data_IF_690725196517
#
_entry.id   IF_690725196517
#
_cell.length_a   1.000
_cell.length_b   1.000
_cell.length_c   1.000
_cell.angle_alpha   90.00
_cell.angle_beta   90.00
_cell.angle_gamma   90.00
#
_symmetry.space_group_name_H-M   'P 1'
#
loop_
_entity.id
_entity.type
_entity.pdbx_description
1 polymer ?
#
# COMPACT_ATOMS: atom_id res chain seq x y z
N UNK A 1 15.88 -5.38 2.71
CA UNK A 1 14.41 -5.15 2.97
C UNK A 1 14.15 -5.02 1.16
N UNK A 2 12.98 -5.42 1.06
CA UNK A 2 12.25 -4.92 -0.28
C UNK A 2 10.61 -4.20 0.00
N UNK A 3 10.68 -3.01 -0.30
CA UNK A 3 9.06 -2.43 0.04
C UNK A 3 8.87 -2.01 -0.87
N UNK A 4 7.64 -2.27 -1.10
CA UNK A 4 6.16 -1.59 -1.98
C UNK A 4 5.45 -1.01 -1.36
N UNK A 5 5.45 0.35 -2.11
CA UNK A 5 4.26 1.34 -1.86
C UNK A 5 3.74 1.14 -3.01
N UNK A 6 2.76 1.08 -3.15
CA UNK A 6 0.98 1.34 -3.94
C UNK A 6 -0.04 1.72 -3.68
N UNK A 7 -0.65 2.48 -4.66
CA UNK A 7 -2.09 2.77 -5.13
C UNK A 7 -3.09 1.96 -5.39
N UNK A 8 -4.04 2.23 -5.06
CA UNK A 8 -5.24 1.85 -5.20
C UNK A 8 -5.46 1.21 -6.79
N UNK A 9 -4.83 1.75 -7.71
CA UNK A 9 -5.15 1.35 -9.05
C UNK A 9 -4.25 -0.02 -9.47
N UNK A 10 -3.02 -0.12 -8.80
CA UNK A 10 -2.73 -1.66 -8.86
C UNK A 10 -3.43 -2.51 -8.93
N UNK A 11 -4.37 -2.66 -7.74
CA UNK A 11 -5.25 -3.44 -7.35
C UNK A 11 -6.40 -3.60 -8.44
N UNK A 12 -6.69 -2.30 -9.04
CA UNK A 12 -8.20 -2.12 -9.60
C UNK A 12 -7.59 -2.84 -11.27
N UNK A 13 -6.23 -2.86 -12.16
CA UNK A 13 -5.81 -3.52 -12.93
C UNK A 13 -5.56 -4.52 -12.92
N UNK A 14 -5.65 -5.95 -11.54
CA UNK A 14 -5.69 -6.70 -11.27
C UNK A 14 -4.25 -7.59 -11.41
N UNK A 15 -3.52 -6.57 -10.51
CA UNK A 15 -2.06 -6.96 -10.41
C UNK A 15 -1.67 -7.49 -9.27
N UNK A 16 -2.85 -7.43 -8.10
CA UNK A 16 -2.71 -8.30 -6.89
C UNK A 16 -2.39 -9.67 -6.55
N UNK A 17 -2.45 -10.53 -7.73
CA UNK A 17 -1.96 -11.94 -7.91
C UNK A 17 -0.32 -12.00 -8.02
N UNK A 18 0.03 -10.91 -8.72
CA UNK A 18 1.45 -10.77 -8.81
C UNK A 18 2.32 -10.34 -7.59
N UNK A 19 1.74 -9.22 -7.09
CA UNK A 19 2.49 -8.94 -5.58
C UNK A 19 2.20 -9.45 -4.64
N UNK A 20 1.39 -10.74 -4.60
CA UNK A 20 0.60 -11.47 -3.78
C UNK A 20 1.80 -12.56 -3.75
N UNK A 21 2.09 -13.18 -5.06
CA UNK A 21 3.67 -14.23 -5.38
C UNK A 21 4.51 -14.11 -5.42
N UNK A 22 5.13 -12.50 -5.02
CA UNK A 22 6.21 -12.19 -4.95
C UNK A 22 6.91 -12.16 -3.32
N UNK A 23 5.40 -12.12 -2.30
CA UNK A 23 5.25 -11.76 -1.39
C UNK A 23 5.36 -13.28 -0.70
N UNK A 24 4.88 -14.20 -1.23
CA UNK A 24 5.01 -15.55 -1.11
C UNK A 24 6.31 -16.43 -1.10
N UNK A 25 7.24 -15.73 -2.63
CA UNK A 25 8.36 -15.92 -2.26
C UNK A 25 9.93 -14.78 -1.32
N UNK A 26 8.51 -13.95 -0.88
CA UNK A 26 9.66 -13.42 0.49
C UNK A 26 10.37 -12.38 -0.35
N UNK A 27 10.32 -12.07 -1.69
CA UNK A 27 10.94 -11.11 -2.30
C UNK A 27 10.40 -9.49 -2.03
N UNK A 28 9.22 -9.67 -1.97
CA UNK A 28 8.57 -8.36 -1.56
C UNK A 28 8.33 -8.66 0.38
N UNK A 29 8.82 -7.61 1.43
CA UNK A 29 9.33 -7.88 2.48
C UNK A 29 8.51 -6.80 3.21
N UNK A 30 7.82 -5.97 2.97
CA UNK A 30 6.63 -5.18 3.29
C UNK A 30 5.99 -4.17 2.10
N UNK A 31 4.64 -4.15 2.44
CA UNK A 31 3.51 -3.28 1.41
C UNK A 31 3.27 -1.88 2.22
N UNK A 32 2.92 -1.19 1.38
CA UNK A 32 2.73 0.29 1.93
C UNK A 32 1.37 0.65 1.13
N UNK A 33 0.29 0.90 1.15
CA UNK A 33 -0.67 1.65 0.35
C UNK A 33 -1.33 3.13 1.05
N UNK A 34 -1.77 3.37 -0.05
CA UNK A 34 -2.53 4.63 0.61
C UNK A 34 -4.04 4.06 1.12
N UNK A 35 -4.75 5.28 1.23
CA UNK A 35 -6.27 4.37 2.03
C UNK A 35 -7.05 4.23 0.94
N UNK A 36 -7.00 4.17 -0.26
CA UNK A 36 -8.22 3.88 -1.08
C UNK A 36 -7.62 2.34 -1.24
N UNK A 37 -6.49 1.73 -1.29
CA UNK A 37 -5.69 0.59 -1.18
C UNK A 37 -6.56 -0.65 -0.61
N UNK A 38 -7.10 -0.47 0.52
CA UNK A 38 -7.79 -1.74 1.26
C UNK A 38 -9.00 -1.57 0.90
N UNK A 39 -9.54 -0.49 0.32
CA UNK A 39 -11.04 -0.94 0.00
C UNK A 39 -10.85 -1.39 -1.29
N UNK A 40 -10.24 -1.26 -2.45
CA UNK A 40 -10.47 -2.50 -3.51
C UNK A 40 -9.93 -3.43 -3.11
N UNK A 41 -9.03 -3.64 -2.09
CA UNK A 41 -8.64 -4.94 -1.96
C UNK A 41 -9.76 -5.94 -1.46
N UNK A 42 -10.54 -4.95 -0.30
CA UNK A 42 -11.48 -5.41 0.87
C UNK A 42 -12.81 -5.80 -0.91
N UNK A 43 -12.94 -4.94 -1.01
CA UNK A 43 -14.15 -5.29 -2.23
C UNK A 43 -13.69 -6.47 -3.52
N UNK A 44 -12.64 -6.77 -3.67
CA UNK A 44 -12.16 -7.66 -4.32
C UNK A 44 -12.40 -9.06 -3.39
N UNK A 45 -11.79 -9.09 -2.23
CA UNK A 45 -11.79 -10.48 -1.16
C UNK A 45 -13.65 -10.51 -0.88
N UNK A 46 -14.47 -9.66 -0.65
CA UNK A 46 -15.68 -9.78 -0.80
C UNK A 46 -16.23 -10.21 -1.76
N UNK A 47 -16.78 -9.41 -3.29
CA UNK A 47 -17.47 -9.65 -3.98
C UNK A 47 -16.55 -10.43 -5.75
N UNK A 48 -15.27 -9.97 -5.20
CA UNK A 48 -14.12 -10.52 -6.59
C UNK A 48 -14.19 -9.73 -7.82
N UNK A 49 -14.61 -8.22 -7.45
CA UNK A 49 -14.22 -7.33 -8.19
C UNK A 49 -14.04 -5.98 -6.95
N UNK A 50 -14.05 -5.05 -8.05
CA UNK A 50 -14.07 -3.47 -7.34
C UNK A 50 -14.98 -2.76 -8.27
N UNK A 51 -15.53 -2.16 -7.25
CA UNK A 51 -16.94 -1.74 -7.63
C UNK A 51 -17.02 0.06 -7.42
N UNK A 52 -16.73 0.55 -8.57
CA UNK A 52 -16.84 1.64 -8.97
C UNK A 52 -16.96 2.23 -10.30
N UNK A 53 -18.03 2.43 -11.15
CA UNK A 53 -17.64 3.74 -12.32
C UNK A 53 -18.43 5.11 -11.61
N UNK A 54 -17.06 5.66 -11.48
CA UNK A 54 -16.95 6.85 -10.66
C UNK A 54 -17.52 7.89 -11.48
N UNK A 55 -17.84 8.53 -12.38
CA UNK A 55 -18.53 8.94 -13.35
C UNK A 55 -19.95 9.51 -13.45
N UNK A 56 -20.21 8.09 -13.34
CA UNK A 56 -22.09 8.00 -12.64
C UNK A 56 -22.76 8.06 -11.54
N UNK A 57 -21.81 7.65 -10.36
CA UNK A 57 -22.39 7.73 -8.61
C UNK A 57 -22.65 9.10 -8.33
N UNK A 58 -21.21 9.94 -8.96
CA UNK A 58 -20.96 11.63 -8.51
C UNK A 58 -22.44 11.92 -9.00
N UNK A 59 -23.12 11.99 -9.90
CA UNK A 59 -24.20 13.03 -10.76
C UNK A 59 -25.19 12.97 -9.12
N UNK A 60 -25.47 11.52 -8.58
CA UNK A 60 -26.62 10.95 -8.28
C UNK A 60 -26.25 10.93 -6.16
N UNK A 61 -24.61 11.38 -6.16
CA UNK A 61 -24.42 11.30 -5.19
C UNK A 61 -24.33 9.51 -3.98
N UNK A 62 -24.23 8.93 -4.90
CA UNK A 62 -23.92 7.19 -4.32
C UNK A 62 -22.37 7.22 -4.93
N UNK A 63 -21.77 7.56 -4.76
CA UNK A 63 -20.03 7.33 -5.09
C UNK A 63 -19.65 7.27 -3.87
N UNK A 64 -19.30 6.06 -3.63
CA UNK A 64 -18.45 5.52 -2.14
C UNK A 64 -18.99 5.38 -0.93
N UNK A 65 -20.57 5.26 -1.33
CA UNK A 65 -22.05 4.86 -0.71
C UNK A 65 -22.39 3.43 -0.34
N UNK A 66 -21.13 2.38 -0.48
CA UNK A 66 -21.67 0.96 -0.44
C UNK A 66 -21.34 0.74 1.13
N UNK A 67 -22.71 0.74 1.88
CA UNK A 67 -22.88 0.17 3.16
C UNK A 67 -22.27 -0.65 3.93
N UNK A 68 -21.97 -1.89 3.04
CA UNK A 68 -20.90 -2.98 3.48
C UNK A 68 -19.62 -2.78 3.96
N UNK A 69 -19.06 -2.30 2.02
CA UNK A 69 -17.87 -1.92 2.41
C UNK A 69 -17.41 -0.84 3.55
N UNK A 70 -18.28 0.22 4.26
CA UNK A 70 -17.68 1.66 4.54
C UNK A 70 -17.81 0.72 6.10
N UNK A 71 -19.39 -0.10 6.61
CA UNK A 71 -19.49 -0.45 7.36
C UNK A 71 -18.33 -1.19 8.41
N UNK A 72 -17.79 -2.49 7.54
CA UNK A 72 -16.93 -3.51 7.85
C UNK A 72 -15.80 -2.75 8.36
N UNK A 73 -14.98 -1.90 7.21
CA UNK A 73 -14.13 -1.25 7.32
C UNK A 73 -13.91 -0.29 8.60
N UNK A 74 -14.95 0.39 8.68
CA UNK A 74 -14.88 1.09 9.52
C UNK A 74 -15.00 0.39 10.90
N UNK A 75 -15.15 -0.46 11.01
CA UNK A 75 -15.27 -1.94 12.38
C UNK A 75 -14.26 -2.20 12.32
N UNK A 76 -13.47 -2.78 11.28
CA UNK A 76 -11.98 -3.51 11.36
C UNK A 76 -11.09 -2.18 11.83
N UNK A 77 -11.17 -1.02 11.75
CA UNK A 77 -10.36 -0.10 12.03
C UNK A 77 -10.58 0.82 13.73
N UNK A 78 -11.80 0.77 14.00
CA UNK A 78 -12.03 0.60 15.17
C UNK A 78 -11.30 -0.48 16.23
N UNK A 79 -11.42 -1.36 15.91
CA UNK A 79 -11.29 -2.42 16.23
C UNK A 79 -9.63 -2.71 16.26
N UNK A 80 -9.13 -2.46 15.16
CA UNK A 80 -7.47 -2.01 15.01
C UNK A 80 -6.82 -1.17 16.13
N UNK A 81 -7.82 -0.25 16.17
CA UNK A 81 -7.10 0.89 17.20
C UNK A 81 -7.55 0.85 18.72
N UNK A 82 -8.26 -0.40 19.13
CA UNK A 82 -8.83 -0.69 20.63
C UNK A 82 -7.59 -2.10 20.34
N UNK A 83 -6.97 -2.12 19.85
CA UNK A 83 -5.77 -3.53 19.85
C UNK A 83 -4.57 -3.09 19.44
N UNK A 84 -4.40 -1.71 19.47
CA UNK A 84 -3.08 -0.82 18.61
C UNK A 84 -2.17 -1.44 17.75
N UNK A 85 -3.38 -2.09 16.77
CA UNK A 85 -3.13 -2.67 15.25
C UNK A 85 -2.89 -1.65 14.32
N UNK A 86 -1.71 -1.55 13.47
CA UNK A 86 -2.21 -0.48 12.23
C UNK A 86 -3.41 -1.26 11.19
N UNK A 87 -3.76 -0.22 10.27
CA UNK A 87 -4.79 -0.14 9.97
C UNK A 87 -4.87 -1.29 8.46
N UNK A 88 -3.30 -1.82 8.16
CA UNK A 88 -3.40 -3.20 7.02
C UNK A 88 -3.66 -3.80 7.83
N UNK A 89 -2.53 -4.28 8.61
CA UNK A 89 -2.76 -5.54 9.80
C UNK A 89 -4.30 -5.54 10.35
N UNK A 90 -5.30 -4.81 10.96
CA UNK A 90 -6.38 -4.63 11.39
C UNK A 90 -7.23 -5.07 10.08
N UNK A 91 -7.59 -4.72 8.65
CA UNK A 91 -7.99 -4.76 7.89
C UNK A 91 -7.94 -6.44 7.60
N UNK A 92 -6.82 -6.62 7.12
CA UNK A 92 -6.00 -8.35 6.95
C UNK A 92 -6.78 -9.55 7.73
N UNK A 93 -6.57 -8.73 9.22
CA UNK A 93 -7.03 -9.74 9.67
C UNK A 93 -8.83 -9.58 9.83
N UNK A 94 -9.68 -8.75 9.70
CA UNK A 94 -11.01 -9.14 9.42
C UNK A 94 -11.04 -9.63 8.16
N UNK A 95 -10.86 -9.78 7.11
CA UNK A 95 -10.59 -10.60 6.17
C UNK A 95 -10.54 -11.84 6.11
N UNK A 96 -9.73 -11.96 6.85
CA UNK A 96 -9.31 -13.41 7.47
C UNK A 96 -10.77 -13.93 8.32
N UNK A 97 -11.08 -13.17 9.53
CA UNK A 97 -12.14 -13.78 10.48
C UNK A 97 -13.24 -13.56 9.85
N UNK A 98 -13.81 -12.97 8.74
CA UNK A 98 -15.37 -12.82 8.04
C UNK A 98 -14.86 -14.29 6.79
N UNK A 99 -13.92 -14.74 6.78
CA UNK A 99 -13.63 -15.71 5.88
C UNK A 99 -14.46 -15.57 4.52
N UNK A 100 -14.01 -14.29 3.75
CA UNK A 100 -14.62 -13.82 3.01
C UNK A 100 -13.86 -15.09 1.56
N UNK A 101 -14.95 -15.22 0.81
CA UNK A 101 -15.21 -16.14 -0.29
C UNK A 101 -13.75 -15.74 -1.71
N UNK A 102 -13.12 -14.97 -1.70
CA UNK A 102 -12.22 -13.97 -2.78
C UNK A 102 -11.70 -13.59 -1.76
N UNK A 103 -10.81 -13.91 -1.08
CA UNK A 103 -9.70 -13.16 0.34
C UNK A 103 -8.47 -14.17 -0.63
N UNK A 104 -8.22 -14.88 -1.20
CA UNK A 104 -7.03 -14.94 -1.83
C UNK A 104 -6.73 -14.71 -2.76
N UNK A 105 -7.24 -13.11 -3.32
CA UNK A 105 -6.78 -12.56 -4.38
C UNK A 105 -6.27 -11.18 -3.17
N UNK A 106 -6.89 -11.09 -1.91
CA UNK A 106 -6.37 -9.63 -1.40
C UNK A 106 -4.87 -9.75 -0.92
N UNK A 107 -4.65 -8.60 -0.94
CA UNK A 107 -2.85 -8.53 -0.78
C UNK A 107 -2.79 -8.49 1.06
N UNK A 108 -4.03 -8.11 1.86
CA UNK A 108 -4.13 -7.87 2.90
C UNK A 108 -3.86 -9.13 3.91
N UNK A 109 -4.88 -9.82 3.27
CA UNK A 109 -5.21 -11.24 4.13
C UNK A 109 -4.13 -11.79 3.67
N UNK A 110 -2.98 -11.91 2.62
CA UNK A 110 -2.17 -12.85 2.54
C UNK A 110 -0.88 -12.00 3.14
N UNK A 111 -0.87 -10.77 3.00
CA UNK A 111 0.33 -10.52 4.11
C UNK A 111 0.27 -10.77 5.88
N UNK A 112 -1.28 -10.56 5.92
CA UNK A 112 -1.55 -11.08 7.00
C UNK A 112 -1.13 -13.21 7.56
N UNK A 113 -1.90 -13.91 6.36
CA UNK A 113 -1.75 -15.17 6.39
C UNK A 113 0.05 -15.43 6.45
N UNK A 114 1.04 -14.36 5.49
CA UNK A 114 2.07 -14.75 5.61
C UNK A 114 3.08 -13.83 6.92
N UNK A 115 2.70 -13.59 7.49
CA UNK A 115 3.28 -12.71 8.98
C UNK A 115 4.22 -11.39 7.60
N UNK A 116 3.64 -10.80 6.61
CA UNK A 116 4.55 -9.79 6.07
C UNK A 116 3.92 -8.54 6.79
N UNK A 117 4.64 -7.56 6.96
CA UNK A 117 3.92 -6.02 7.42
C UNK A 117 3.62 -5.63 6.46
N UNK A 118 2.21 -5.03 6.66
CA UNK A 118 1.44 -4.09 5.42
C UNK A 118 1.03 -3.21 6.17
N UNK A 119 1.02 -2.10 5.89
CA UNK A 119 1.02 -0.31 6.30
C UNK A 119 0.29 0.37 5.24
N UNK A 120 -1.05 1.34 6.06
CA UNK A 120 -1.90 1.89 5.31
C UNK A 120 -2.03 3.19 5.56
N UNK A 121 -1.47 4.23 4.75
CA UNK A 121 -1.34 5.42 5.16
C UNK A 121 -2.74 6.41 4.41
N UNK A 122 -3.68 6.94 5.13
CA UNK A 122 -4.87 7.35 5.07
C UNK A 122 -4.70 8.83 4.93
N UNK A 123 -5.19 9.65 4.30
CA UNK A 123 -5.16 11.46 3.61
C UNK A 123 -6.78 11.19 4.60
N UNK A 124 -7.23 12.03 5.13
CA UNK A 124 -8.57 12.03 5.74
C UNK A 124 -9.39 12.86 4.92
N UNK A 125 -10.43 12.57 4.20
CA UNK A 125 -11.62 13.02 3.49
C UNK A 125 -10.94 12.72 1.87
N UNK A 126 -9.90 11.76 1.62
CA UNK A 126 -10.03 11.07 0.45
C UNK A 126 -10.18 10.08 0.19
N UNK A 127 -10.55 9.10 1.10
CA UNK A 127 -11.16 7.47 0.66
C UNK A 127 -12.89 7.56 1.37
N UNK A 128 -13.74 6.59 0.55
CA UNK A 128 -14.79 6.75 0.41
C UNK A 128 -15.01 6.37 1.73
N UNK A 129 -14.43 5.60 2.81
CA UNK A 129 -14.87 4.84 4.02
C UNK A 129 -15.27 6.08 5.10
N UNK A 130 -14.19 7.37 5.11
CA UNK A 130 -14.32 8.62 6.02
C UNK A 130 -15.97 8.89 5.91
N UNK A 131 -16.73 8.67 4.44
CA UNK A 131 -18.21 9.44 4.25
C UNK A 131 -19.24 8.57 5.20
N UNK A 132 -18.82 7.53 5.41
CA UNK A 132 -19.80 6.74 6.19
C UNK A 132 -20.17 6.99 7.38
N UNK A 133 -21.33 7.21 8.50
CA UNK A 133 -21.26 7.33 9.63
C UNK A 133 -20.48 6.88 10.77
N UNK A 134 -20.84 5.59 9.97
CA UNK A 134 -19.86 4.50 11.50
C UNK A 134 -18.26 5.02 11.48
N UNK A 135 -17.77 5.90 10.47
CA UNK A 135 -15.94 6.24 10.51
C UNK A 135 -15.99 7.04 11.77
N UNK A 136 -14.53 6.97 12.49
CA UNK A 136 -14.21 7.48 13.40
C UNK A 136 -12.72 8.11 13.05
N UNK A 137 -12.45 9.33 13.45
CA UNK A 137 -11.21 9.80 12.99
C UNK A 137 -10.27 9.84 13.85
N UNK A 138 -10.36 9.13 15.33
CA UNK A 138 -9.80 9.01 16.15
C UNK A 138 -9.22 7.74 15.61
N UNK A 139 -10.01 6.36 15.59
CA UNK A 139 -9.89 5.23 15.06
C UNK A 139 -8.54 5.34 14.05
N UNK A 140 -8.96 6.18 12.76
CA UNK A 140 -8.46 6.18 11.54
C UNK A 140 -7.11 6.67 11.67
N UNK A 141 -6.57 7.79 12.82
CA UNK A 141 -5.82 8.76 12.83
C UNK A 141 -4.79 7.72 13.51
N UNK A 142 -5.39 6.82 14.51
CA UNK A 142 -4.67 5.87 15.30
C UNK A 142 -4.10 4.96 14.92
N UNK A 143 -4.62 4.44 13.79
CA UNK A 143 -4.23 3.00 13.63
C UNK A 143 -3.18 3.53 11.99
N UNK A 144 -3.52 4.90 11.53
CA UNK A 144 -2.32 5.24 10.59
C UNK A 144 -1.07 5.56 10.45
N UNK A 145 -1.33 6.06 12.01
CA UNK A 145 -0.03 6.28 12.58
C UNK A 145 0.88 5.11 13.26
N UNK A 146 0.01 3.92 13.64
CA UNK A 146 0.58 2.85 13.92
C UNK A 146 1.49 2.45 13.04
N UNK A 147 0.80 2.30 11.62
CA UNK A 147 1.19 2.09 10.76
C UNK A 147 2.10 2.66 9.99
N UNK A 148 2.45 3.93 10.10
CA UNK A 148 3.44 5.10 9.80
C UNK A 148 4.77 4.20 10.84
N UNK A 149 4.42 3.59 12.13
CA UNK A 149 5.84 3.46 12.93
C UNK A 149 6.48 2.42 12.59
N UNK A 150 5.15 1.52 12.45
CA UNK A 150 6.21 0.24 11.29
C UNK A 150 6.44 0.57 9.93
N UNK A 151 6.29 1.08 8.94
CA UNK A 151 6.66 1.62 7.78
C UNK A 151 8.01 2.24 8.14
N UNK A 152 8.55 2.90 9.06
CA UNK A 152 9.51 3.58 9.89
C UNK A 152 10.50 2.40 10.23
N UNK A 153 10.53 1.57 10.80
CA UNK A 153 10.81 0.11 11.00
C UNK A 153 11.27 -0.87 10.22
N UNK A 154 10.36 -0.80 9.25
CA UNK A 154 11.08 -1.04 7.88
C UNK A 154 11.83 -0.42 6.87
N UNK A 155 11.72 0.85 7.14
CA UNK A 155 12.39 2.09 5.89
C UNK A 155 14.03 2.01 7.28
N UNK A 156 14.40 1.61 8.28
CA UNK A 156 15.69 1.13 9.16
C UNK A 156 16.28 0.40 8.58
N UNK A 157 16.14 -0.47 7.85
CA UNK A 157 16.40 -1.91 7.85
C UNK A 157 16.60 -1.76 5.65
N UNK A 158 16.56 -0.22 5.28
CA UNK A 158 16.61 -0.17 3.62
C UNK A 158 17.70 -0.05 3.25
N UNK A 159 18.90 -0.11 4.03
CA UNK A 159 20.26 0.23 3.54
C UNK A 159 20.41 -1.39 2.73
N UNK A 160 20.97 -1.36 1.73
CA UNK A 160 21.43 -2.46 -0.10
C UNK A 160 19.81 -2.41 -0.14
N UNK A 161 18.99 -2.32 0.12
CA UNK A 161 17.69 -2.21 -0.23
C UNK A 161 16.48 -1.56 -1.44
N UNK A 162 15.55 -2.35 -1.41
CA UNK A 162 14.71 -1.77 -2.82
C UNK A 162 13.33 -1.32 -1.77
N UNK A 163 13.35 0.05 -2.47
CA UNK A 163 11.93 0.90 -2.42
C UNK A 163 11.68 1.06 -3.75
N UNK A 164 10.25 0.47 -4.00
CA UNK A 164 8.86 0.74 -5.45
C UNK A 164 7.82 1.68 -4.93
N UNK A 165 7.73 2.59 -5.53
CA UNK A 165 6.56 3.48 -5.33
C UNK A 165 5.68 3.20 -6.58
N UNK A 166 4.70 2.58 -6.65
CA UNK A 166 3.97 2.20 -7.85
C UNK A 166 2.34 3.36 -7.91
N UNK A 167 2.09 4.18 -8.67
CA UNK A 167 1.01 4.74 -8.97
C UNK A 167 0.36 5.87 -7.64
N UNK A 168 1.74 6.01 -7.14
CA UNK A 168 0.83 6.65 -6.26
C UNK A 168 1.50 8.25 -6.30
N UNK A 169 1.04 9.50 -6.47
CA UNK A 169 1.91 10.70 -6.91
C UNK A 169 2.06 11.21 -5.60
N UNK A 170 1.61 11.27 -4.62
CA UNK A 170 1.62 12.37 -3.32
C UNK A 170 1.90 11.06 -1.41
N UNK A 171 0.84 10.73 -1.38
CA UNK A 171 0.67 10.40 0.01
C UNK A 171 1.86 9.46 0.35
N UNK A 172 2.07 8.16 0.02
CA UNK A 172 3.06 7.41 0.12
C UNK A 172 4.76 8.12 -0.59
N UNK A 173 5.04 8.86 -1.23
CA UNK A 173 5.86 9.52 -1.58
C UNK A 173 6.77 10.74 -0.07
N UNK A 174 5.65 11.28 0.47
CA UNK A 174 5.45 12.36 1.92
C UNK A 174 5.89 11.38 2.34
N UNK A 175 5.10 10.17 2.82
CA UNK A 175 5.62 9.44 4.24
C UNK A 175 6.54 8.47 4.36
N UNK A 176 7.28 8.57 2.85
CA UNK A 176 8.63 8.00 2.94
C UNK A 176 9.69 8.63 3.08
N UNK A 177 9.46 9.76 2.67
CA UNK A 177 10.39 11.08 3.13
C UNK A 177 10.58 11.05 4.32
N UNK A 178 9.83 11.07 5.62
CA UNK A 178 9.74 11.35 6.86
C UNK A 178 9.83 9.80 7.72
N UNK A 179 9.96 8.98 6.55
CA UNK A 179 10.23 7.20 6.94
C UNK A 179 11.39 7.63 7.19
N UNK A 180 11.99 8.01 5.79
CA UNK A 180 13.73 8.13 5.93
C UNK A 180 14.33 9.23 7.02
N UNK A 181 13.91 10.21 6.98
CA UNK A 181 14.25 11.21 7.75
C UNK A 181 13.85 10.34 8.90
N UNK A 182 13.64 9.99 9.87
CA UNK A 182 13.52 9.14 10.76
C UNK A 182 14.57 8.47 10.95
N UNK A 183 14.72 7.29 10.12
CA UNK A 183 15.53 6.74 10.10
C UNK A 183 17.22 6.65 10.03
N UNK A 184 17.52 7.94 9.48
CA UNK A 184 18.89 8.54 9.21
C UNK A 184 19.00 9.32 10.72
N UNK A 185 17.97 10.13 11.36
CA UNK A 185 18.02 10.68 12.68
C UNK A 185 18.27 9.82 13.59
N UNK A 186 18.11 9.26 13.37
CA UNK A 186 18.37 7.71 14.90
C UNK A 186 19.14 7.15 14.48
N UNK A 187 20.07 7.25 13.70
CA UNK A 187 21.64 6.59 13.55
C UNK A 187 21.53 5.32 12.86
N UNK A 188 20.47 5.26 11.89
CA UNK A 188 20.05 3.71 11.11
C UNK A 188 21.00 4.09 9.54
N UNK A 189 21.87 3.24 8.90
CA UNK A 189 22.45 3.79 7.97
C UNK A 189 21.72 3.28 7.06
N UNK A 190 21.07 4.23 6.08
CA UNK A 190 20.12 4.21 5.10
C UNK A 190 20.86 4.94 3.82
N UNK A 191 21.56 4.93 3.35
CA UNK A 191 22.58 5.57 2.02
C UNK A 191 22.02 4.74 0.86
N UNK A 192 22.74 3.73 0.75
CA UNK A 192 22.90 2.86 -0.70
C UNK A 192 21.35 2.21 -0.51
N UNK A 193 20.23 2.93 -1.41
CA UNK A 193 19.07 2.24 -1.81
C UNK A 193 19.04 2.34 -3.04
N UNK A 194 18.09 1.39 -3.52
CA UNK A 194 17.86 1.30 -4.81
C UNK A 194 16.26 1.55 -5.04
N UNK A 195 16.09 3.17 -5.91
CA UNK A 195 14.53 3.71 -5.67
C UNK A 195 14.40 3.14 -6.70
N UNK A 196 12.61 2.96 -7.33
CA UNK A 196 12.26 3.20 -8.30
C UNK A 196 10.60 3.67 -8.08
N UNK A 197 10.40 4.39 -9.27
CA UNK A 197 9.06 5.04 -9.61
C UNK A 197 8.46 4.32 -10.42
N UNK A 198 6.91 4.00 -10.67
CA UNK A 198 6.87 3.19 -11.47
C UNK A 198 5.24 4.24 -11.74
N UNK A 199 4.68 4.58 -12.84
CA UNK A 199 3.78 5.88 -13.44
C UNK A 199 3.70 5.97 -14.23
N UNK A 200 2.15 6.40 -15.24
CA UNK A 200 2.82 6.48 -16.35
C UNK A 200 2.74 7.96 -17.20
N UNK A 201 2.94 8.80 -16.04
CA UNK A 201 3.76 10.12 -16.24
C UNK A 201 4.95 10.49 -14.81
N UNK A 202 5.68 11.13 -15.13
CA UNK A 202 6.86 11.55 -14.24
C UNK A 202 6.45 13.29 -13.70
N UNK A 203 5.72 12.68 -12.45
CA UNK A 203 5.62 13.22 -11.23
C UNK A 203 6.41 14.25 -10.61
N UNK A 204 6.21 15.42 -10.10
CA UNK A 204 7.41 15.73 -9.61
C UNK A 204 7.79 15.70 -8.17
N UNK A 205 6.71 14.96 -7.20
CA UNK A 205 6.79 14.70 -5.85
C UNK A 205 7.85 13.29 -5.99
N UNK A 206 7.22 11.99 -6.56
CA UNK A 206 7.82 10.74 -6.41
C UNK A 206 9.35 10.93 -7.09
N UNK A 207 9.58 11.98 -7.94
CA UNK A 207 10.53 11.96 -8.64
C UNK A 207 11.78 12.55 -7.58
N UNK A 208 11.25 13.65 -6.68
CA UNK A 208 12.27 14.45 -5.93
C UNK A 208 12.35 13.15 -4.35
N UNK A 209 11.26 12.84 -4.24
CA UNK A 209 11.03 12.16 -2.29
C UNK A 209 10.78 10.75 -3.09
N UNK A 210 11.25 10.25 -3.84
CA UNK A 210 11.32 8.73 -3.76
C UNK A 210 12.44 8.52 -4.43
N UNK A 211 12.88 9.14 -5.86
CA UNK A 211 13.68 8.61 -6.73
C UNK A 211 14.97 9.38 -6.50
N UNK A 212 14.72 11.03 -6.46
CA UNK A 212 16.25 12.01 -6.56
C UNK A 212 17.14 11.86 -4.85
N UNK A 213 16.27 12.17 -4.25
CA UNK A 213 16.69 12.81 -2.72
C UNK A 213 17.02 11.60 -1.95
N UNK A 214 16.32 10.68 -1.86
CA UNK A 214 16.32 9.25 -1.15
C UNK A 214 18.16 8.63 -1.34
N UNK A 215 18.17 8.80 -2.79
CA UNK A 215 19.70 8.04 -3.43
C UNK A 215 20.94 8.74 -3.57
N UNK A 216 20.63 10.08 -2.63
CA UNK A 216 22.12 11.13 -2.93
C UNK A 216 23.20 10.96 -2.39
N UNK A 217 23.07 9.94 -1.51
CA UNK A 217 24.17 9.42 -0.35
C UNK A 217 24.54 8.32 -1.22
N UNK A 218 24.52 7.48 -2.66
CA UNK A 218 25.40 6.14 -3.01
C UNK A 218 24.12 5.28 -3.60
N UNK A 219 23.00 5.57 -3.30
CA UNK A 219 22.02 4.80 -4.11
C UNK A 219 21.76 5.10 -5.75
N UNK A 220 20.75 4.12 -6.00
CA UNK A 220 20.31 4.28 -7.61
C UNK A 220 19.16 4.71 -7.86
N UNK A 221 18.30 5.38 -8.25
CA UNK A 221 17.20 5.74 -8.86
C UNK A 221 16.63 5.25 -10.32
N UNK A 222 15.27 5.03 -10.23
CA UNK A 222 14.65 4.74 -11.45
C UNK A 222 13.48 5.48 -11.70
N UNK A 223 13.47 5.80 -13.08
CA UNK A 223 11.66 6.43 -13.21
C UNK A 223 11.21 5.23 -14.23
N UNK A 224 10.21 4.78 -14.66
CA UNK A 224 9.60 3.92 -15.12
C UNK A 224 7.96 4.41 -15.74
N UNK A 225 8.23 4.83 -16.87
CA UNK A 225 6.85 5.58 -17.49
C UNK A 225 6.23 4.40 -18.41
N UNK A 226 5.46 3.91 -17.66
CA UNK A 226 4.60 3.44 -18.78
C UNK A 226 3.13 2.88 -17.99
N UNK A 227 2.38 1.87 -18.37
CA UNK A 227 0.77 1.26 -17.65
C UNK A 227 1.25 0.20 -16.48
N UNK A 228 0.81 0.45 -15.82
CA UNK A 228 0.74 -0.71 -14.42
C UNK A 228 0.68 -2.37 -15.07
N UNK A 229 -0.15 -2.08 -15.98
CA UNK A 229 -0.72 -3.58 -16.78
C UNK A 229 0.34 -4.11 -17.51
N UNK A 230 1.56 -3.47 -17.67
CA UNK A 230 2.58 -3.87 -18.42
C UNK A 230 4.27 -3.67 -17.54
N UNK A 231 3.89 -2.87 -16.96
CA UNK A 231 5.54 -2.25 -16.03
C UNK A 231 5.46 -3.60 -15.06
N UNK A 232 4.36 -4.14 -14.13
CA UNK A 232 4.40 -4.90 -12.75
C UNK A 232 4.45 -6.43 -13.36
N UNK A 233 3.69 -6.93 -14.83
CA UNK A 233 4.06 -8.54 -14.90
C UNK A 233 5.52 -8.61 -15.34
N UNK A 234 6.20 -7.03 -16.33
CA UNK A 234 7.44 -7.44 -16.97
C UNK A 234 8.44 -7.52 -15.75
N UNK A 235 8.00 -6.71 -14.68
CA UNK A 235 9.26 -6.87 -13.66
C UNK A 235 9.19 -8.01 -12.79
N UNK A 236 7.90 -8.94 -12.32
CA UNK A 236 7.44 -10.13 -11.84
C UNK A 236 8.01 -10.76 -12.58
N UNK A 237 8.06 -11.02 -14.00
CA UNK A 237 8.48 -12.16 -14.63
C UNK A 237 9.82 -11.89 -15.13
N UNK A 238 10.83 -10.78 -14.76
CA UNK A 238 12.04 -10.79 -14.57
C UNK A 238 12.65 -10.95 -13.21
N UNK A 239 12.06 -10.66 -12.46
CA UNK A 239 12.17 -11.55 -10.75
C UNK A 239 12.56 -12.90 -10.81
N UNK A 240 11.43 -12.96 -11.05
CA UNK A 240 10.93 -15.14 -11.29
C UNK A 240 12.14 -15.50 -12.25
N UNK A 241 12.51 -15.04 -13.21
CA UNK A 241 13.26 -15.88 -14.07
C UNK A 241 14.51 -15.88 -13.66
N UNK A 242 14.66 -14.58 -12.69
CA UNK A 242 16.69 -14.22 -11.65
C UNK A 242 16.81 -15.22 -11.02
N UNK A 243 15.71 -15.62 -10.28
CA UNK A 243 15.72 -16.70 -8.88
C UNK A 243 15.62 -17.73 -9.25
N UNK A 244 15.06 -17.92 -10.61
CA UNK A 244 15.10 -19.79 -10.89
C UNK A 244 16.21 -20.05 -11.38
N UNK A 245 17.44 -19.02 -11.88
CA UNK A 245 18.61 -19.67 -12.01
C UNK A 245 19.58 -19.23 -11.11
#
# INVERSE_FOLDING_TARGET
QIILMMGAHVIKVGMSLLVIDLMKKRIITHVAMNGAGPIHDFELALIGETSEYVEQTIEDGTFGMIEETGSILNEAIKEGAKNNYGMGYAVGKKINDLNLPNKGYSILYNAYKLNIPVTVHAAIGTDIIHQHPNCDGAAVGKTSYQDFKIFAESVSRLEDGVILNVGCAVILPEVFLKALTIARNLGYKVENITAANFDMINHYRPRENVVQRPTSLGGKGFIIIERHEKTIPTLHRKIVDLIKK
#
